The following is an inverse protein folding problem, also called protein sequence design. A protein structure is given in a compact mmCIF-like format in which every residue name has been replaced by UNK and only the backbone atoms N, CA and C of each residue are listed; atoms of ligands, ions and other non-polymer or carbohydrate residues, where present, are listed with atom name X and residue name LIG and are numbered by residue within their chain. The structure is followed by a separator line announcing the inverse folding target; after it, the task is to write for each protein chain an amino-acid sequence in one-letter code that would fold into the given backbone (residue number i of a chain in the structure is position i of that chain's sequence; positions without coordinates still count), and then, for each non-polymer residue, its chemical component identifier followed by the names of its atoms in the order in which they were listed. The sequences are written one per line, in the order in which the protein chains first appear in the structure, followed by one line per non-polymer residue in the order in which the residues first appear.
data_IF_121125616870
#
_entry.id   IF_121125616870
#
_cell.length_a   1.000
_cell.length_b   1.000
_cell.length_c   1.000
_cell.angle_alpha   90.00
_cell.angle_beta   90.00
_cell.angle_gamma   90.00
#
_symmetry.space_group_name_H-M   'P 1'
#
loop_
_entity.id
_entity.type
_entity.pdbx_description
1 polymer ?
#
# COMPACT_ATOMS: atom_id res chain seq x y z
N UNK A 1 -1.87 -12.90 -1.89
CA UNK A 1 -1.70 -13.86 -0.55
C UNK A 1 -3.05 -14.49 -0.58
N UNK A 2 -3.21 -15.98 -0.10
CA UNK A 2 -4.33 -16.50 0.26
C UNK A 2 -4.18 -16.91 1.65
N UNK A 3 -5.43 -17.39 2.25
CA UNK A 3 -5.57 -18.02 3.75
C UNK A 3 -4.79 -19.02 3.78
N UNK A 4 -4.80 -19.97 2.53
CA UNK A 4 -3.76 -21.11 3.35
C UNK A 4 -2.65 -21.22 3.39
N UNK A 5 -1.23 -20.12 1.89
CA UNK A 5 -0.39 -19.49 2.38
C UNK A 5 -0.14 -19.00 4.13
N UNK A 6 -1.02 -18.00 4.27
CA UNK A 6 -0.55 -17.49 5.44
C UNK A 6 -0.59 -18.36 6.84
N UNK A 7 -1.03 -20.04 6.96
CA UNK A 7 -1.27 -20.55 7.51
C UNK A 7 -0.20 -21.60 7.39
N UNK A 8 0.47 -21.97 5.79
CA UNK A 8 1.58 -22.63 6.34
C UNK A 8 2.52 -21.10 6.32
N UNK A 9 3.12 -20.06 6.32
CA UNK A 9 4.09 -19.17 7.09
C UNK A 9 3.77 -18.90 8.12
N UNK A 10 2.31 -19.70 9.47
CA UNK A 10 2.24 -18.96 11.01
C UNK A 10 1.89 -17.83 11.43
N UNK A 11 1.33 -17.11 10.40
CA UNK A 11 0.83 -15.63 10.57
C UNK A 11 -0.22 -15.63 10.51
N UNK A 12 -0.71 -14.76 11.61
CA UNK A 12 -1.75 -14.37 12.85
C UNK A 12 -2.53 -13.74 11.21
N UNK A 13 -3.99 -13.85 11.54
CA UNK A 13 -4.72 -12.77 10.48
C UNK A 13 -5.77 -11.90 11.25
N UNK A 14 -5.41 -10.89 11.37
CA UNK A 14 -6.35 -9.97 12.55
C UNK A 14 -7.85 -9.93 11.83
N UNK A 15 -8.89 -9.69 12.12
CA UNK A 15 -10.13 -9.75 11.99
C UNK A 15 -10.49 -8.05 11.88
N UNK A 16 -10.83 -8.12 10.12
CA UNK A 16 -10.85 -7.01 9.59
C UNK A 16 -12.71 -6.59 9.20
N UNK A 17 -13.01 -5.91 9.69
CA UNK A 17 -14.29 -5.54 9.09
C UNK A 17 -14.57 -4.60 7.70
N UNK A 18 -15.21 -5.46 7.11
CA UNK A 18 -16.14 -4.61 5.65
C UNK A 18 -16.13 -3.32 5.73
N UNK A 19 -15.23 -2.88 4.22
CA UNK A 19 -15.63 -1.65 3.68
C UNK A 19 -14.99 -0.56 4.61
N UNK A 20 -13.76 -0.92 5.75
CA UNK A 20 -13.22 0.19 6.97
C UNK A 20 -12.27 0.36 6.62
N UNK A 21 -11.69 1.25 4.93
CA UNK A 21 -10.03 2.03 4.67
C UNK A 21 -9.80 2.55 5.95
N UNK A 22 -10.74 3.49 6.68
CA UNK A 22 -10.18 4.06 7.64
C UNK A 22 -9.55 3.61 8.98
N UNK A 23 -10.02 2.15 8.65
CA UNK A 23 -9.24 0.84 10.11
C UNK A 23 -7.98 0.42 9.38
N UNK A 24 -7.69 0.25 7.90
CA UNK A 24 -6.98 0.04 7.31
C UNK A 24 -5.33 0.93 7.19
N UNK A 25 -4.29 1.26 8.13
CA UNK A 25 -3.35 1.94 8.33
C UNK A 25 -2.59 2.06 6.72
N UNK A 26 -2.65 1.23 5.84
CA UNK A 26 -2.04 1.30 4.76
C UNK A 26 -3.03 2.32 4.06
N UNK A 27 -4.50 2.35 4.17
CA UNK A 27 -5.65 3.26 3.37
C UNK A 27 -5.46 4.59 3.83
N UNK A 28 -5.85 5.00 5.38
CA UNK A 28 -6.04 6.07 5.34
C UNK A 28 -4.81 6.65 5.72
N UNK A 29 -3.64 6.15 5.66
CA UNK A 29 -2.54 6.66 5.82
C UNK A 29 -1.63 6.56 4.85
N UNK A 30 -0.60 5.40 4.80
CA UNK A 30 0.01 5.11 3.47
C UNK A 30 -0.53 5.80 1.93
N UNK A 31 -1.12 4.73 1.49
CA UNK A 31 -2.23 5.35 -0.11
C UNK A 31 -2.52 6.44 0.33
N UNK A 32 -2.82 7.21 1.51
CA UNK A 32 -3.13 9.14 1.20
C UNK A 32 -2.18 9.92 0.94
N UNK A 33 -1.08 9.57 1.79
CA UNK A 33 -0.02 10.25 1.82
C UNK A 33 0.42 10.18 0.40
N UNK A 34 0.75 8.98 -0.01
CA UNK A 34 0.85 8.59 -1.30
C UNK A 34 0.04 9.33 -3.04
N UNK A 35 -1.04 9.52 -2.72
CA UNK A 35 -2.48 9.88 -3.22
C UNK A 35 -1.55 11.56 -3.60
N UNK A 36 -1.89 12.15 -2.56
CA UNK A 36 -1.47 13.66 -1.96
C UNK A 36 -0.27 14.02 -2.71
N UNK A 37 0.95 13.01 -2.90
CA UNK A 37 2.24 13.61 -3.29
C UNK A 37 2.23 12.59 -4.85
N UNK A 38 1.45 11.95 -5.13
CA UNK A 38 1.02 12.02 -6.58
C UNK A 38 0.54 13.18 -7.41
N UNK A 39 -0.30 13.84 -6.93
CA UNK A 39 -0.62 14.77 -7.32
C UNK A 39 -2.03 14.72 -8.63
N UNK A 40 -0.90 15.42 -9.80
CA UNK A 40 -0.95 15.28 -11.39
C UNK A 40 0.01 14.86 -12.00
N UNK A 41 0.74 14.09 -11.05
CA UNK A 41 2.08 13.43 -12.27
C UNK A 41 2.09 12.58 -13.08
N UNK A 42 2.23 12.43 -14.03
CA UNK A 42 2.46 11.58 -15.06
C UNK A 42 3.39 10.17 -15.07
N UNK A 43 2.92 8.87 -14.70
CA UNK A 43 4.01 8.17 -14.80
C UNK A 43 4.32 7.30 -16.13
N UNK A 44 4.81 7.92 -16.93
CA UNK A 44 4.76 7.33 -18.41
C UNK A 44 5.08 6.08 -18.62
N UNK A 45 5.89 5.26 -17.53
CA UNK A 45 6.25 3.97 -17.68
C UNK A 45 6.41 3.26 -16.19
N UNK A 46 6.31 1.77 -16.84
CA UNK A 46 6.86 1.32 -14.97
C UNK A 46 7.63 1.28 -14.86
N UNK A 47 8.84 1.28 -15.25
CA UNK A 47 9.93 1.83 -14.43
C UNK A 47 10.15 3.66 -13.94
N UNK A 48 9.57 4.57 -14.63
CA UNK A 48 9.32 5.68 -13.88
C UNK A 48 8.06 5.64 -12.76
N UNK A 49 7.16 4.78 -12.45
CA UNK A 49 6.75 4.13 -11.49
C UNK A 49 6.60 3.83 -10.00
N UNK A 50 7.76 3.03 -11.06
CA UNK A 50 8.89 1.78 -9.47
C UNK A 50 9.71 2.95 -9.03
N UNK A 51 10.28 3.48 -9.85
CA UNK A 51 11.27 4.98 -9.18
C UNK A 51 10.73 5.83 -8.20
N UNK A 52 9.76 6.49 -8.60
CA UNK A 52 8.66 7.08 -7.65
C UNK A 52 8.15 6.36 -6.68
N UNK A 53 8.06 5.24 -6.53
CA UNK A 53 7.61 4.37 -5.26
C UNK A 53 8.60 4.53 -4.38
N UNK A 54 10.07 4.11 -4.89
CA UNK A 54 11.11 3.83 -4.00
C UNK A 54 11.39 4.95 -3.62
N UNK A 55 11.66 5.86 -4.53
CA UNK A 55 11.99 7.37 -3.54
C UNK A 55 11.13 7.45 -2.42
N UNK A 56 9.34 7.72 -2.96
CA UNK A 56 8.67 7.86 -2.43
C UNK A 56 9.37 7.57 -0.28
N UNK A 57 9.02 6.29 -0.26
CA UNK A 57 9.43 5.72 0.70
C UNK A 57 10.84 5.16 1.07
N UNK A 58 11.68 6.48 0.44
CA UNK A 58 13.14 6.12 0.37
C UNK A 58 12.74 7.76 1.68
N UNK A 59 12.05 8.67 1.49
CA UNK A 59 11.77 10.02 2.25
C UNK A 59 10.97 9.98 3.34
N UNK A 60 10.47 8.88 3.52
CA UNK A 60 9.03 8.63 4.09
C UNK A 60 9.22 7.54 5.43
#
# INVERSE_FOLDING_TARGET
MTLQKLRELIWEVLTHQRHSPDLAPSDYYICLYMTNALGVTNLASIQGCENWFFNFFYFF
#
